data_IF_677434792134
#
_entry.id   IF_677434792134
#
_cell.length_a   1.000
_cell.length_b   1.000
_cell.length_c   1.000
_cell.angle_alpha   90.00
_cell.angle_beta   90.00
_cell.angle_gamma   90.00
#
_symmetry.space_group_name_H-M   'P 1'
#
loop_
_entity.id
_entity.type
_entity.pdbx_description
1 polymer ?
#
# COMPACT_ATOMS: atom_id res chain seq x y z
N UNK A 1 -0.90 23.34 12.92
CA UNK A 1 -1.95 22.26 12.32
C UNK A 1 -0.60 21.25 12.26
N UNK A 2 -1.16 20.07 12.86
CA UNK A 2 0.08 18.85 12.40
C UNK A 2 -0.97 17.79 11.79
N UNK A 3 0.33 17.72 10.13
CA UNK A 3 -0.02 16.72 9.25
C UNK A 3 0.65 15.79 9.65
N UNK A 4 -0.39 14.39 9.55
CA UNK A 4 0.62 12.85 9.36
C UNK A 4 0.32 12.14 7.81
N UNK A 5 1.11 11.39 7.90
CA UNK A 5 0.62 10.43 6.64
C UNK A 5 0.18 8.75 7.52
N UNK A 6 -0.25 8.09 6.61
CA UNK A 6 -0.65 7.24 7.05
C UNK A 6 0.36 5.91 7.45
N UNK A 7 0.04 5.13 8.50
CA UNK A 7 0.57 3.57 8.73
C UNK A 7 1.34 2.94 7.56
N UNK A 8 3.03 2.68 7.80
CA UNK A 8 3.70 1.85 6.56
C UNK A 8 3.03 1.19 6.21
N UNK A 9 2.48 0.29 6.37
CA UNK A 9 1.88 -0.91 5.90
C UNK A 9 0.80 -0.98 4.97
N UNK A 10 -0.33 0.24 5.25
CA UNK A 10 -1.25 0.72 4.30
C UNK A 10 -0.68 0.99 3.05
N UNK A 11 0.63 1.49 3.27
CA UNK A 11 0.94 2.02 1.75
C UNK A 11 1.58 1.28 1.26
N UNK A 12 1.69 -0.59 1.36
CA UNK A 12 1.76 -1.34 0.63
C UNK A 12 0.36 -1.85 -0.33
N UNK A 13 -0.76 -1.42 -0.08
CA UNK A 13 -2.08 -2.00 -0.74
C UNK A 13 -2.80 -0.98 -0.92
N UNK A 14 -3.39 0.17 0.11
CA UNK A 14 -4.25 1.54 -0.15
C UNK A 14 -3.90 2.17 -1.61
N UNK A 15 -2.80 2.90 -1.81
CA UNK A 15 -3.04 3.03 -3.32
C UNK A 15 -3.15 2.19 -4.31
N UNK A 16 -2.75 0.73 -4.12
CA UNK A 16 -3.54 -0.01 -5.68
C UNK A 16 -4.87 -0.09 -5.51
N UNK A 17 -5.68 -0.03 -4.22
CA UNK A 17 -7.03 0.27 -4.28
C UNK A 17 -7.31 1.66 -4.50
N UNK A 18 -6.72 2.37 -4.59
CA UNK A 18 -7.23 4.07 -4.87
C UNK A 18 -7.39 3.90 -6.21
N UNK A 19 -6.66 3.22 -7.25
CA UNK A 19 -6.46 3.78 -8.37
C UNK A 19 -8.06 3.02 -9.28
N UNK A 20 -8.87 2.12 -8.41
CA UNK A 20 -9.90 1.83 -9.01
C UNK A 20 -11.26 1.50 -8.67
N UNK A 21 -10.88 2.89 -7.32
CA UNK A 21 -12.45 3.14 -6.57
C UNK A 21 -13.95 3.62 -7.37
N UNK A 22 -13.65 3.87 -8.50
CA UNK A 22 -15.01 3.93 -9.38
C UNK A 22 -15.84 2.50 -9.72
N UNK A 23 -14.81 1.81 -9.70
CA UNK A 23 -15.35 0.40 -9.58
C UNK A 23 -16.13 -0.45 -8.07
N UNK A 24 -15.59 0.68 -7.05
CA UNK A 24 -16.50 0.43 -5.81
C UNK A 24 -15.98 -1.12 -5.00
N UNK A 25 -14.21 -0.94 -4.96
CA UNK A 25 -13.67 -2.31 -4.13
C UNK A 25 -14.88 -2.25 -3.07
N UNK A 26 -15.10 -3.50 -2.84
CA UNK A 26 -15.98 -3.84 -1.44
C UNK A 26 -15.29 -4.27 -0.22
N UNK A 27 -14.94 -5.90 -0.49
CA UNK A 27 -14.42 -6.56 0.54
C UNK A 27 -13.01 -6.79 0.47
N UNK A 28 -12.50 -6.32 1.20
CA UNK A 28 -10.59 -6.52 1.19
C UNK A 28 -9.80 -7.34 2.41
N UNK A 29 -9.71 -8.74 1.71
CA UNK A 29 -8.59 -9.22 2.81
C UNK A 29 -7.16 -9.53 2.70
N UNK A 30 -6.76 -8.96 3.52
CA UNK A 30 -4.99 -8.76 3.67
C UNK A 30 -4.40 -9.16 4.57
N UNK A 31 -3.04 -10.13 4.05
CA UNK A 31 -2.16 -10.35 4.84
C UNK A 31 -0.55 -10.09 4.65
N UNK A 32 -0.09 -9.25 5.64
CA UNK A 32 0.82 -8.29 5.45
C UNK A 32 1.86 -8.98 6.27
N UNK A 33 3.07 -9.16 5.12
CA UNK A 33 4.46 -9.12 5.97
C UNK A 33 5.23 -8.46 6.09
N UNK A 34 5.42 -8.21 7.25
CA UNK A 34 5.97 -6.70 7.85
C UNK A 34 7.72 -7.14 8.07
N UNK A 35 8.85 -6.15 7.55
CA UNK A 35 9.84 -6.43 8.15
C UNK A 35 10.24 -5.63 9.62
N UNK A 36 11.51 -6.20 9.61
CA UNK A 36 11.97 -5.99 11.64
C UNK A 36 11.90 -4.39 11.23
N UNK A 37 12.57 -3.86 10.26
CA UNK A 37 13.15 -2.20 10.49
C UNK A 37 11.54 -1.41 10.44
N UNK A 38 10.10 -1.90 10.63
CA UNK A 38 9.24 -1.54 11.11
C UNK A 38 8.94 -1.16 12.44
N UNK A 39 9.52 -2.08 13.30
CA UNK A 39 9.97 -2.41 14.81
C UNK A 39 10.92 -1.20 15.34
N UNK A 40 11.86 -0.44 14.20
CA UNK A 40 12.32 0.23 14.53
C UNK A 40 14.13 -0.72 14.82
N UNK A 41 14.05 -1.92 14.29
CA UNK A 41 14.95 -2.57 14.31
C UNK A 41 15.60 -3.41 13.56
N UNK A 42 17.18 -3.98 13.82
CA UNK A 42 17.87 -4.57 12.39
C UNK A 42 18.00 -5.85 13.07
N UNK A 43 18.88 -6.78 12.60
CA UNK A 43 18.98 -8.29 12.70
C UNK A 43 19.99 -8.33 14.22
N UNK A 44 20.82 -7.40 14.20
CA UNK A 44 22.26 -6.83 15.07
C UNK A 44 21.00 -6.57 16.50
N UNK A 45 20.29 -6.14 16.39
CA UNK A 45 19.36 -5.83 17.83
C UNK A 45 18.48 -6.06 18.02
N UNK A 46 18.10 -7.52 17.19
CA UNK A 46 16.92 -8.96 17.25
C UNK A 46 17.46 -9.81 16.55
N UNK A 47 18.73 -10.42 17.19
CA UNK A 47 19.05 -11.71 16.13
C UNK A 47 17.92 -13.19 16.01
N UNK A 48 17.29 -13.39 17.46
CA UNK A 48 15.72 -14.19 17.13
C UNK A 48 14.77 -13.88 15.91
N UNK A 49 15.11 -12.89 15.31
CA UNK A 49 14.47 -13.13 13.99
C UNK A 49 14.85 -13.63 12.63
N UNK A 50 15.68 -13.79 12.77
CA UNK A 50 16.69 -14.34 11.55
C UNK A 50 16.23 -16.57 11.88
N UNK A 51 15.32 -16.39 10.64
CA UNK A 51 14.76 -17.68 10.32
C UNK A 51 13.32 -17.80 11.37
N UNK A 52 12.87 -16.99 11.71
CA UNK A 52 11.30 -17.11 12.18
C UNK A 52 10.62 -16.11 11.96
N UNK A 53 9.41 -16.18 12.19
CA UNK A 53 7.67 -15.56 11.60
C UNK A 53 7.05 -15.38 13.19
N UNK A 54 6.88 -13.71 13.56
CA UNK A 54 6.07 -13.52 14.47
C UNK A 54 4.56 -13.64 13.78
N UNK A 55 3.57 -14.26 13.88
CA UNK A 55 1.96 -14.15 13.47
C UNK A 55 1.06 -13.02 13.85
N UNK A 56 1.71 -12.14 14.48
CA UNK A 56 0.69 -11.13 15.20
C UNK A 56 1.84 -9.87 15.69
N UNK A 57 1.21 -8.66 15.15
CA UNK A 57 1.71 -7.06 15.76
C UNK A 57 1.05 -6.38 16.20
N UNK A 58 1.16 -6.31 17.49
CA UNK A 58 0.27 -5.50 18.48
C UNK A 58 -0.11 -3.97 17.65
N UNK A 59 -1.30 -4.45 17.77
CA UNK A 59 -2.12 -2.89 17.17
C UNK A 59 -2.29 -2.78 15.74
N UNK A 60 -1.56 -3.06 14.84
CA UNK A 60 -1.42 -3.16 12.96
C UNK A 60 -2.28 -3.55 12.61
N UNK A 61 -3.10 -5.01 13.39
CA UNK A 61 -4.35 -5.41 11.95
C UNK A 61 -5.39 -3.99 12.49
N UNK A 62 -6.17 -3.77 13.38
CA UNK A 62 -6.65 -2.74 13.66
C UNK A 62 -6.69 -1.51 12.67
N UNK A 63 -5.43 -0.91 12.77
CA UNK A 63 -5.18 0.41 11.89
C UNK A 63 -5.18 0.00 10.21
N UNK A 64 -4.47 -1.37 9.85
CA UNK A 64 -4.68 -1.46 8.75
C UNK A 64 -6.25 -1.93 7.87
N UNK A 65 -6.91 -2.21 9.18
CA UNK A 65 -8.62 -1.87 8.61
C UNK A 65 -9.22 -0.65 8.24
N UNK A 66 -8.50 0.22 9.46
CA UNK A 66 -9.49 1.54 10.29
C UNK A 66 -8.61 2.63 9.13
N UNK A 67 -7.42 2.93 9.07
CA UNK A 67 -6.89 3.95 8.25
C UNK A 67 -7.27 3.80 7.23
N UNK A 68 -7.28 2.75 5.99
CA UNK A 68 -7.78 2.63 4.64
C UNK A 68 -9.00 3.67 4.35
N UNK A 69 -9.78 3.63 5.41
CA UNK A 69 -10.88 4.22 5.57
C UNK A 69 -11.66 5.37 5.58
N UNK A 70 -10.15 5.79 6.68
CA UNK A 70 -10.08 7.16 6.93
C UNK A 70 -9.55 7.99 6.16
N UNK A 71 -8.58 7.72 5.26
CA UNK A 71 -7.56 7.97 4.29
C UNK A 71 -8.63 8.35 3.22
N UNK A 72 -9.62 7.32 2.61
CA UNK A 72 -10.38 7.96 1.70
C UNK A 72 -12.07 8.25 2.15
N UNK A 73 -12.02 8.97 3.59
CA UNK A 73 -12.89 9.69 3.81
C UNK A 73 -13.04 11.20 3.18
N UNK A 74 -14.42 11.57 3.78
CA UNK A 74 -14.56 13.09 2.84
C UNK A 74 -14.35 14.05 4.38
N UNK A 75 -14.61 15.30 4.17
CA UNK A 75 -14.30 16.72 4.87
C UNK A 75 -15.66 16.76 5.34
N UNK A 76 -16.18 16.79 6.63
CA UNK A 76 -17.36 17.31 6.59
C UNK A 76 -17.01 18.96 8.14
N UNK A 77 -17.47 19.58 7.93
CA UNK A 77 -16.47 20.73 8.18
C UNK A 77 -15.26 20.93 8.47
N UNK A 78 -14.97 20.30 10.15
CA UNK A 78 -13.17 20.21 10.51
C UNK A 78 -12.93 18.84 10.40
N UNK A 79 -13.56 17.75 10.85
CA UNK A 79 -14.08 16.72 10.74
C UNK A 79 -13.55 15.97 9.64
N UNK A 80 -12.62 14.50 9.67
CA UNK A 80 -12.48 13.68 8.39
C UNK A 80 -13.35 12.70 8.86
N UNK A 81 -14.51 12.48 8.41
CA UNK A 81 -15.55 11.57 8.44
C UNK A 81 -15.06 9.92 7.35
N UNK A 82 -14.73 8.93 8.42
CA UNK A 82 -14.50 7.45 7.79
C UNK A 82 -15.23 7.12 6.40
N UNK A 83 -14.94 6.70 5.27
CA UNK A 83 -15.73 6.07 4.69
C UNK A 83 -15.91 4.71 5.25
N UNK A 84 -17.27 4.42 4.81
CA UNK A 84 -18.01 3.32 5.51
C UNK A 84 -17.87 1.90 4.11
N UNK A 85 -17.45 2.55 2.72
CA UNK A 85 -17.33 1.80 1.60
C UNK A 85 -16.43 0.26 2.02
N UNK A 86 -15.12 0.47 1.92
CA UNK A 86 -14.37 -0.60 2.28
C UNK A 86 -14.59 -1.73 3.58
N UNK A 87 -14.77 -2.42 3.80
CA UNK A 87 -15.10 -4.30 4.33
C UNK A 87 -13.35 -4.42 4.49
N UNK A 88 -12.28 -4.52 5.00
CA UNK A 88 -10.78 -4.59 5.45
C UNK A 88 -11.10 -5.58 6.59
N UNK A 89 -10.34 -6.85 6.30
CA UNK A 89 -9.71 -7.90 7.83
C UNK A 89 -8.19 -7.99 7.01
N UNK A 90 -7.52 -7.82 8.08
CA UNK A 90 -5.81 -7.79 8.09
C UNK A 90 -5.66 -9.16 9.41
N UNK A 91 -5.04 -9.73 8.91
CA UNK A 91 -3.86 -10.33 9.52
C UNK A 91 -2.29 -9.45 9.02
N UNK A 92 -1.42 -9.51 10.33
CA UNK A 92 -0.45 -9.12 10.42
C UNK A 92 0.97 -10.14 10.83
N UNK A 93 1.99 -10.19 9.67
CA UNK A 93 3.42 -11.29 10.41
C UNK A 93 4.22 -10.31 10.46
N UNK A 94 5.51 -10.14 11.38
CA UNK A 94 6.52 -9.81 11.08
C UNK A 94 7.49 -11.42 10.47
N UNK A 95 8.29 -10.76 9.31
CA UNK A 95 9.57 -11.85 9.06
C UNK A 95 10.87 -11.38 8.85
N UNK A 96 11.28 -12.11 8.65
CA UNK A 96 12.84 -12.66 8.98
C UNK A 96 13.74 -11.50 7.51
N UNK A 97 13.21 -10.14 6.94
CA UNK A 97 13.34 -9.18 6.30
C UNK A 97 13.92 -7.74 6.70
N UNK A 98 14.64 -7.31 6.42
CA UNK A 98 15.26 -5.93 6.67
C UNK A 98 14.48 -4.66 6.78
N UNK A 99 13.95 -4.47 5.19
CA UNK A 99 13.28 -3.65 4.70
C UNK A 99 11.75 -3.63 3.67
N UNK A 100 10.81 -3.34 3.76
CA UNK A 100 9.95 -3.88 2.94
C UNK A 100 8.96 -4.32 3.63
N UNK A 101 7.40 -4.06 3.09
CA UNK A 101 6.66 -4.69 3.65
C UNK A 101 5.82 -5.39 2.24
N UNK A 102 5.10 -6.41 2.17
CA UNK A 102 4.55 -7.24 1.61
C UNK A 102 3.28 -7.38 1.90
N UNK A 103 2.10 -7.33 0.92
CA UNK A 103 0.66 -7.61 1.15
C UNK A 103 0.14 -8.74 0.71
N UNK A 104 -0.48 -9.65 0.64
CA UNK A 104 -1.23 -10.81 -0.07
C UNK A 104 -2.39 -10.28 -0.20
N UNK A 105 -3.40 -10.19 -1.15
CA UNK A 105 -4.81 -9.58 -0.83
C UNK A 105 -5.51 -10.14 -2.01
N UNK A 106 -7.00 -10.85 -1.32
CA UNK A 106 -7.78 -10.61 -1.56
C UNK A 106 -9.07 -10.10 -1.73
N UNK A 107 -9.72 -9.72 -2.95
CA UNK A 107 -11.01 -8.62 -2.87
C UNK A 107 -12.01 -8.79 -4.07
N UNK A 108 -13.10 -8.49 -3.63
CA UNK A 108 -14.40 -8.50 -4.70
C UNK A 108 -14.49 -6.62 -4.42
N UNK A 109 -15.31 -6.62 -5.61
CA UNK A 109 -16.40 -5.52 -5.77
C UNK A 109 -17.60 -5.26 -5.65
N UNK A 110 -18.19 -4.19 -5.26
CA UNK A 110 -19.53 -4.53 -4.74
C UNK A 110 -20.73 -5.09 -6.01
N UNK A 111 -19.98 -4.70 -7.40
CA UNK A 111 -20.79 -5.30 -8.53
C UNK A 111 -19.93 -6.29 -9.57
N UNK A 112 -19.81 -7.61 -8.84
CA UNK A 112 -18.80 -8.48 -9.38
C UNK A 112 -18.80 -9.14 -10.74
N UNK A 113 -20.37 -8.33 -10.99
CA UNK A 113 -21.37 -8.54 -12.32
C UNK A 113 -20.17 -7.93 -13.53
N UNK A 114 -20.19 -6.38 -13.47
CA UNK A 114 -19.34 -5.86 -13.59
C UNK A 114 -18.14 -5.20 -13.81
N UNK A 115 -17.92 -5.74 -13.31
CA UNK A 115 -16.02 -5.82 -12.15
C UNK A 115 -14.89 -5.12 -13.15
N UNK A 116 -13.94 -4.61 -13.14
CA UNK A 116 -13.28 -4.42 -14.25
C UNK A 116 -12.24 -5.86 -14.85
N UNK A 117 -11.98 -6.19 -16.07
CA UNK A 117 -11.31 -7.67 -16.38
C UNK A 117 -9.50 -6.65 -15.49
N UNK A 118 -8.63 -8.46 -15.76
CA UNK A 118 -7.05 -7.81 -15.21
C UNK A 118 -6.55 -7.02 -15.96
N UNK A 119 -6.98 -7.06 -17.23
CA UNK A 119 -6.02 -6.26 -18.23
C UNK A 119 -6.57 -4.78 -17.62
N UNK A 120 -7.53 -4.45 -17.63
CA UNK A 120 -8.52 -3.13 -17.33
C UNK A 120 -7.81 -2.71 -16.10
N UNK A 121 -7.46 -3.45 -14.60
CA UNK A 121 -6.94 -3.34 -13.40
C UNK A 121 -5.53 -2.91 -13.76
N UNK A 122 -4.50 -3.56 -14.58
CA UNK A 122 -3.41 -3.67 -14.74
C UNK A 122 -2.94 -2.16 -15.53
N UNK A 123 -3.71 -2.07 -16.61
CA UNK A 123 -3.65 -0.36 -16.92
C UNK A 123 -4.07 0.51 -16.46
N UNK A 124 -5.10 0.45 -15.50
CA UNK A 124 -5.72 1.61 -14.46
C UNK A 124 -4.21 1.93 -13.41
N UNK A 125 -3.71 1.10 -12.88
CA UNK A 125 -2.48 0.99 -12.38
C UNK A 125 -1.27 1.53 -13.27
N UNK A 126 -0.96 0.88 -14.19
CA UNK A 126 0.39 1.00 -15.10
C UNK A 126 0.04 2.67 -15.07
N UNK A 127 -1.47 3.26 -15.29
CA UNK A 127 -1.59 4.66 -16.07
C UNK A 127 -1.72 5.62 -14.50
N UNK A 128 -2.00 5.47 -13.38
CA UNK A 128 -2.59 5.82 -12.34
C UNK A 128 -1.26 6.80 -11.67
N UNK A 129 -1.72 8.47 -11.78
CA UNK A 129 -1.32 9.24 -11.18
C UNK A 129 -1.98 9.48 -10.30
N UNK A 130 -1.33 9.48 -8.91
CA UNK A 130 -1.65 10.98 -8.03
C UNK A 130 -1.50 12.36 -8.02
N UNK A 131 -2.01 13.71 -6.79
CA UNK A 131 -1.71 14.45 -6.99
C UNK A 131 0.11 14.97 -7.01
N UNK A 132 0.90 13.97 -6.21
CA UNK A 132 1.79 14.36 -6.19
C UNK A 132 2.42 13.89 -7.52
N UNK A 133 2.40 13.32 -8.51
CA UNK A 133 3.04 12.94 -9.56
C UNK A 133 2.58 14.47 -10.63
N UNK A 134 1.00 14.56 -10.69
CA UNK A 134 0.30 15.59 -11.41
C UNK A 134 0.94 16.94 -11.09
N UNK A 135 1.45 17.64 -9.60
CA UNK A 135 2.37 18.67 -9.62
C UNK A 135 3.59 18.35 -9.64
N UNK A 136 4.12 17.14 -10.35
CA UNK A 136 5.50 16.84 -10.34
C UNK A 136 6.56 17.57 -8.89
N UNK A 137 6.08 16.60 -7.92
CA UNK A 137 6.81 17.21 -6.91
C UNK A 137 8.31 16.36 -6.50
N UNK A 138 8.96 17.23 -5.81
CA UNK A 138 10.54 16.30 -5.97
C UNK A 138 11.14 15.22 -5.54
N UNK A 139 10.20 14.67 -4.30
CA UNK A 139 10.09 13.23 -4.60
C UNK A 139 8.97 12.28 -4.44
N UNK A 140 8.21 13.04 -5.55
CA UNK A 140 6.97 11.82 -6.45
C UNK A 140 7.87 10.87 -6.95
N UNK A 141 7.56 9.51 -6.88
CA UNK A 141 7.89 8.50 -7.93
C UNK A 141 7.68 8.64 -9.64
N UNK A 142 8.25 8.74 -10.52
CA UNK A 142 7.76 9.04 -12.24
C UNK A 142 6.37 8.41 -12.26
N UNK A 143 6.48 6.86 -11.82
CA UNK A 143 5.96 6.20 -11.94
C UNK A 143 5.20 5.51 -10.66
N UNK A 144 4.35 5.66 -10.42
CA UNK A 144 3.54 5.47 -8.99
C UNK A 144 3.92 3.92 -8.68
N UNK A 145 2.59 3.22 -9.25
CA UNK A 145 2.46 1.74 -9.30
C UNK A 145 3.27 0.77 -10.80
N UNK A 146 4.17 0.01 -10.11
CA UNK A 146 4.90 -0.18 -10.89
C UNK A 146 4.43 -1.59 -11.10
N UNK A 147 3.54 -2.31 -12.16
CA UNK A 147 2.95 -3.58 -12.74
C UNK A 147 3.78 -5.07 -13.14
N UNK A 148 3.50 -5.81 -12.44
CA UNK A 148 4.18 -7.78 -13.10
C UNK A 148 2.64 -7.96 -13.67
N UNK A 149 2.88 -8.14 -15.02
CA UNK A 149 1.66 -8.87 -15.55
C UNK A 149 1.96 -9.97 -15.82
N UNK A 150 3.12 -10.87 -16.07
CA UNK A 150 3.47 -12.55 -16.03
C UNK A 150 3.49 -12.82 -14.90
N UNK A 151 2.36 -13.22 -14.46
CA UNK A 151 1.42 -13.78 -13.35
C UNK A 151 2.41 -15.16 -12.18
N UNK A 152 2.73 -15.61 -12.95
CA UNK A 152 3.92 -17.04 -13.12
C UNK A 152 5.42 -16.84 -13.31
N UNK A 153 6.00 -15.47 -13.22
CA UNK A 153 7.43 -15.44 -13.89
C UNK A 153 7.75 -15.66 -12.23
N UNK A 154 9.02 -15.63 -11.96
CA UNK A 154 10.13 -15.70 -10.53
C UNK A 154 9.98 -14.39 -10.11
N UNK A 155 10.15 -13.11 -10.93
CA UNK A 155 10.60 -12.34 -10.89
C UNK A 155 9.37 -11.27 -10.32
N UNK A 156 8.08 -11.43 -10.14
CA UNK A 156 7.15 -11.12 -8.95
C UNK A 156 7.69 -9.88 -8.11
N UNK A 157 7.01 -9.33 -7.63
CA UNK A 157 7.43 -8.06 -7.19
C UNK A 157 8.42 -8.78 -5.84
N UNK A 158 9.64 -8.66 -5.72
CA UNK A 158 10.55 -9.07 -4.56
C UNK A 158 10.37 -7.94 -4.00
N UNK A 159 11.04 -8.17 -2.42
CA UNK A 159 11.81 -7.14 -1.66
C UNK A 159 13.20 -6.68 -2.13
N UNK A 160 13.86 -7.75 -2.61
CA UNK A 160 15.25 -7.35 -2.67
C UNK A 160 15.33 -6.17 -4.23
N UNK A 161 14.38 -6.80 -4.72
CA UNK A 161 14.46 -5.74 -6.57
C UNK A 161 13.53 -4.42 -6.49
N UNK A 162 12.39 -5.06 -5.82
CA UNK A 162 11.35 -4.49 -5.95
C UNK A 162 11.31 -2.85 -5.06
N UNK A 163 11.95 -3.08 -3.90
CA UNK A 163 11.33 -2.29 -3.10
C UNK A 163 12.34 -0.75 -3.05
N UNK A 164 13.28 -1.02 -3.63
CA UNK A 164 14.40 0.13 -4.18
C UNK A 164 13.89 0.94 -5.73
N UNK A 165 12.80 0.27 -6.30
CA UNK A 165 12.03 1.79 -7.47
C UNK A 165 11.78 2.80 -7.38
N UNK A 166 12.63 3.51 -7.84
CA UNK A 166 11.93 5.05 -7.74
C UNK A 166 12.45 5.78 -6.12
N UNK A 167 14.29 4.87 -6.01
CA UNK A 167 14.40 5.66 -4.69
C UNK A 167 13.93 4.86 -3.59
N UNK A 168 12.95 4.02 -3.46
CA UNK A 168 12.18 3.33 -2.44
C UNK A 168 10.68 4.21 -2.63
N UNK A 169 10.52 5.07 -3.54
CA UNK A 169 9.04 5.85 -3.22
C UNK A 169 7.79 5.29 -4.16
N UNK A 170 7.90 4.19 -5.03
CA UNK A 170 6.98 3.37 -6.12
C UNK A 170 6.10 2.51 -5.34
N UNK A 171 5.12 2.06 -5.43
CA UNK A 171 4.64 0.71 -5.37
C UNK A 171 4.80 -0.85 -6.29
N UNK A 172 4.97 -1.59 -6.02
CA UNK A 172 5.07 -2.55 -6.70
C UNK A 172 3.74 -3.82 -6.68
N UNK A 173 3.08 -4.49 -7.29
CA UNK A 173 2.06 -5.15 -7.52
C UNK A 173 2.25 -5.88 -8.66
N UNK A 174 1.87 -7.41 -8.28
CA UNK A 174 1.64 -8.28 -9.37
C UNK A 174 0.91 -9.22 -9.14
N UNK A 175 0.71 -10.49 -9.59
CA UNK A 175 0.20 -11.95 -10.06
C UNK A 175 -1.22 -11.09 -9.41
N UNK A 176 -2.16 -10.77 -10.26
CA UNK A 176 -3.05 -10.35 -10.49
C UNK A 176 -3.70 -11.55 -11.04
N UNK A 177 -4.86 -11.91 -10.33
CA UNK A 177 -5.59 -13.01 -11.05
C UNK A 177 -7.14 -13.67 -10.46
N UNK A 178 -7.94 -14.11 -11.25
CA UNK A 178 -8.83 -14.60 -10.73
C UNK A 178 -9.10 -15.43 -9.54
N UNK A 179 -10.18 -15.27 -8.48
CA UNK A 179 -9.83 -16.16 -7.04
C UNK A 179 -11.17 -17.02 -6.88
N UNK A 180 -11.13 -17.74 -6.55
CA UNK A 180 -12.61 -18.88 -6.29
C UNK A 180 -13.44 -18.37 -5.02
N UNK A 181 -13.18 -17.27 -4.58
CA UNK A 181 -13.77 -17.24 -3.38
C UNK A 181 -14.57 -15.38 -3.55
N UNK A 182 -13.23 -14.29 -4.22
CA UNK A 182 -13.45 -12.82 -4.60
C UNK A 182 -13.38 -13.29 -5.63
N UNK A 183 -13.68 -11.59 -6.54
CA UNK A 183 -13.15 -11.33 -7.38
C UNK A 183 -11.47 -11.90 -8.29
N UNK A 184 -11.03 -11.12 -7.30
CA UNK A 184 -9.49 -11.80 -7.60
C UNK A 184 -8.55 -11.41 -6.15
N UNK A 185 -7.51 -11.81 -6.96
CA UNK A 185 -5.94 -11.80 -5.52
C UNK A 185 -4.92 -11.22 -6.40
N UNK A 186 -4.09 -10.51 -5.69
CA UNK A 186 -2.81 -9.99 -6.02
C UNK A 186 -1.35 -9.60 -4.83
N UNK A 187 -0.82 -9.75 -5.44
CA UNK A 187 0.52 -9.38 -4.68
C UNK A 187 1.23 -7.77 -4.50
N UNK A 188 1.01 -7.27 -3.44
CA UNK A 188 1.38 -5.92 -3.55
C UNK A 188 2.71 -5.67 -2.68
N UNK A 189 3.43 -4.74 -2.81
CA UNK A 189 5.06 -4.36 -1.81
C UNK A 189 5.47 -2.87 -2.14
N UNK A 190 5.81 -2.18 -0.66
CA UNK A 190 6.46 -1.04 -0.88
C UNK A 190 7.37 -1.29 0.40
N UNK A 191 8.22 0.11 0.35
CA UNK A 191 9.55 0.16 1.26
C UNK A 191 8.89 0.43 2.71
N UNK A 192 9.19 0.36 3.53
CA UNK A 192 8.10 0.61 5.06
C UNK A 192 9.08 1.90 5.65
N UNK A 193 10.59 2.13 5.39
CA UNK A 193 11.26 3.34 5.69
C UNK A 193 11.09 4.27 4.91
N UNK A 194 10.82 4.11 3.62
CA UNK A 194 10.92 5.45 2.75
C UNK A 194 9.80 5.64 2.14
N UNK A 195 9.42 5.06 1.55
CA UNK A 195 7.35 5.59 1.34
C UNK A 195 6.95 5.32 2.33
N UNK A 196 7.02 4.35 3.15
CA UNK A 196 5.76 4.16 4.61
C UNK A 196 6.01 4.93 5.73
N UNK A 197 7.57 5.77 5.38
CA UNK A 197 8.17 6.77 6.92
C UNK A 197 8.75 8.11 6.51
N UNK A 198 9.86 8.11 6.11
CA UNK A 198 10.78 9.24 5.93
C UNK A 198 10.41 10.16 4.54
N UNK A 199 10.66 9.27 3.37
CA UNK A 199 10.51 9.72 1.67
C UNK A 199 9.11 10.46 1.94
N UNK A 200 7.57 9.07 2.62
CA UNK A 200 6.26 9.65 2.32
C UNK A 200 6.28 11.32 3.38
N UNK A 201 6.70 11.44 4.38
CA UNK A 201 6.77 12.71 5.23
C UNK A 201 7.46 13.56 4.11
N UNK A 202 8.91 13.77 3.96
CA UNK A 202 8.78 14.50 2.41
C UNK A 202 8.00 15.21 1.94
N UNK A 203 7.65 14.17 1.35
CA UNK A 203 6.62 14.45 -0.12
C UNK A 203 5.35 14.93 0.52
N UNK A 204 5.11 14.79 1.74
CA UNK A 204 3.43 15.04 2.60
C UNK A 204 4.16 16.95 2.27
N UNK A 205 5.36 16.90 2.82
CA UNK A 205 5.92 18.72 3.13
C UNK A 205 6.18 19.07 1.87
N UNK A 206 6.16 18.44 1.04
CA UNK A 206 6.24 19.38 -0.63
C UNK A 206 4.94 19.63 -1.27
N UNK A 207 3.92 18.30 -1.03
CA UNK A 207 2.58 18.26 -1.13
C UNK A 207 1.78 19.72 -0.59
N UNK A 208 1.89 20.01 0.54
CA UNK A 208 1.28 20.86 1.64
C UNK A 208 2.26 22.39 1.23
N UNK A 209 3.41 22.34 0.89
CA UNK A 209 4.02 23.72 0.07
C UNK A 209 3.52 23.92 -0.94
N UNK A 210 3.32 23.10 -1.58
CA UNK A 210 2.59 23.20 -3.35
C UNK A 210 1.29 23.70 -2.95
N UNK A 211 0.72 23.25 -2.50
CA UNK A 211 -0.84 23.74 -1.91
C UNK A 211 -1.20 24.50 -1.14
N UNK A 212 0.01 25.46 -0.73
CA UNK A 212 0.13 26.61 0.01
C UNK A 212 0.05 26.55 1.53
N UNK A 213 -0.10 25.82 2.28
CA UNK A 213 -0.16 25.36 3.71
C UNK A 213 1.08 25.57 4.30
N UNK A 214 2.04 25.74 3.68
CA UNK A 214 3.20 25.84 4.27
C UNK A 214 3.64 26.84 3.29
N UNK A 215 4.72 27.96 3.67
CA UNK A 215 5.85 28.75 2.92
C UNK A 215 7.39 28.55 2.55
#
# INVERSE_FOLDING_TARGET
>A
FIAVKPNCTIQSYAPVLTAWMEYEPYEVVATTYQAISGAGKTFKDWPEMEGNIIPYIGGEEMKSEVEPNKVLGKIEGKEIVPSTELQIECQTYRVPVSNGHTAAIFFSFKDSANKPSVEEIEKMWAEYKGVPQELNLPHAPKQFIHVYTEKDAPDQPQIKTAREIDGGMAISCGRLRESTQYDYKMVSMSHNTLRGAAGGAVLLAELLTAKGYMD
#
